data_IF_269000645490
#
_entry.id   IF_269000645490
#
_cell.length_a   1.000
_cell.length_b   1.000
_cell.length_c   1.000
_cell.angle_alpha   90.00
_cell.angle_beta   90.00
_cell.angle_gamma   90.00
#
_symmetry.space_group_name_H-M   'P 1'
#
loop_
_entity.id
_entity.type
_entity.pdbx_description
1 polymer ?
#
# COMPACT_ATOMS: atom_id res chain seq x y z
N UNK A 1 -11.48 10.34 8.56
CA UNK A 1 -10.53 9.66 7.73
C UNK A 1 -11.60 9.66 6.40
N UNK A 2 -10.98 9.56 5.14
CA UNK A 2 -12.15 9.93 3.92
C UNK A 2 -11.68 7.98 2.90
N UNK A 3 -12.94 7.70 2.47
CA UNK A 3 -12.98 6.59 1.40
C UNK A 3 -11.90 7.09 0.18
N UNK A 4 -10.77 5.93 0.01
CA UNK A 4 -9.77 6.01 -0.85
C UNK A 4 -10.59 6.73 -2.43
N UNK A 5 -11.74 5.94 -2.49
CA UNK A 5 -12.49 6.08 -3.87
C UNK A 5 -13.54 7.65 -4.13
N UNK A 6 -13.31 8.23 -2.67
CA UNK A 6 -13.30 9.85 -2.92
C UNK A 6 -12.43 10.72 -2.34
N UNK A 7 -11.10 10.31 -2.28
CA UNK A 7 -10.11 11.14 -2.00
C UNK A 7 -9.69 11.57 -3.20
N UNK A 8 -9.38 12.87 -3.27
CA UNK A 8 -8.17 13.65 -3.96
C UNK A 8 -7.08 12.82 -3.55
N UNK A 9 -6.12 12.84 -5.14
CA UNK A 9 -4.76 12.51 -4.44
C UNK A 9 -3.85 13.57 -5.93
N UNK A 10 -2.57 13.44 -5.67
CA UNK A 10 -1.87 14.48 -6.59
C UNK A 10 -0.35 13.72 -6.37
N UNK A 11 0.09 13.87 -7.72
CA UNK A 11 1.40 13.45 -8.01
C UNK A 11 2.61 13.23 -7.23
N UNK A 12 2.81 14.20 -6.27
CA UNK A 12 4.03 13.92 -5.03
C UNK A 12 3.26 12.98 -3.77
N UNK A 13 2.15 12.70 -4.09
CA UNK A 13 1.57 12.14 -2.47
C UNK A 13 2.03 10.75 -2.09
N UNK A 14 2.14 11.04 -1.03
CA UNK A 14 2.95 9.99 -0.28
C UNK A 14 2.17 8.81 0.60
N UNK A 15 1.92 7.68 -0.04
CA UNK A 15 0.74 6.18 0.53
C UNK A 15 1.42 5.49 1.97
N UNK A 16 1.13 5.94 3.06
CA UNK A 16 2.03 5.78 3.89
C UNK A 16 0.93 3.96 4.52
N UNK A 17 1.47 2.93 4.78
CA UNK A 17 0.76 1.95 4.71
C UNK A 17 1.51 0.96 6.45
N UNK A 18 0.32 0.62 7.22
CA UNK A 18 1.17 -0.23 8.33
C UNK A 18 1.14 -1.51 8.35
N UNK A 19 1.71 -2.17 9.26
CA UNK A 19 1.77 -3.97 9.15
C UNK A 19 0.43 -4.58 8.97
N UNK A 20 0.22 -5.39 8.79
CA UNK A 20 -0.83 -6.30 8.51
C UNK A 20 -1.44 -6.46 9.79
N UNK A 21 -0.84 -6.75 10.99
CA UNK A 21 -1.09 -7.23 12.26
C UNK A 21 -1.44 -6.04 13.05
N UNK A 22 -0.98 -4.54 12.95
CA UNK A 22 -0.68 -3.73 13.80
C UNK A 22 -1.33 -2.34 13.35
N UNK A 23 -1.64 -2.52 11.62
CA UNK A 23 -2.18 -1.29 11.55
C UNK A 23 -0.99 -0.05 11.23
N UNK A 24 -1.45 1.11 11.40
CA UNK A 24 -0.32 2.54 11.50
C UNK A 24 -0.55 2.74 12.78
N UNK A 25 0.30 3.54 13.87
CA UNK A 25 0.24 4.09 15.25
C UNK A 25 -0.99 4.98 15.45
N UNK A 26 -1.33 4.50 16.57
CA UNK A 26 -2.80 5.20 16.93
C UNK A 26 -2.60 6.94 16.69
N UNK A 27 -1.35 7.06 17.17
CA UNK A 27 -1.03 8.53 17.56
C UNK A 27 -0.73 9.28 16.06
N UNK A 28 -0.41 8.52 15.09
CA UNK A 28 0.10 8.74 13.60
C UNK A 28 -1.53 9.64 13.00
N UNK A 29 -2.52 8.71 13.26
CA UNK A 29 -3.70 8.87 12.70
C UNK A 29 -4.29 9.60 13.41
N UNK A 30 -4.45 9.50 14.47
CA UNK A 30 -4.55 10.96 15.75
C UNK A 30 -4.23 12.39 14.97
N UNK A 31 -2.62 12.23 15.04
CA UNK A 31 -2.61 13.59 14.42
C UNK A 31 -2.80 13.59 12.94
N UNK A 32 -3.61 13.05 11.81
CA UNK A 32 -3.41 13.52 10.61
C UNK A 32 -5.04 12.75 10.29
N UNK A 33 -6.33 13.30 10.54
CA UNK A 33 -7.36 12.78 10.34
C UNK A 33 -7.89 12.49 9.39
N UNK A 34 -7.75 14.00 8.84
CA UNK A 34 -7.72 14.33 7.34
C UNK A 34 -7.37 13.83 6.19
N UNK A 35 -5.88 13.44 6.76
CA UNK A 35 -5.30 12.46 5.84
C UNK A 35 -5.26 11.01 5.63
N UNK A 36 -6.25 10.65 6.95
CA UNK A 36 -6.60 8.84 6.86
C UNK A 36 -7.51 8.63 5.57
N UNK A 37 -7.45 7.47 5.19
CA UNK A 37 -8.09 6.95 3.94
C UNK A 37 -8.41 5.54 4.37
N UNK A 38 -9.30 5.81 4.08
CA UNK A 38 -9.64 3.38 4.16
C UNK A 38 -10.61 3.33 3.17
N UNK A 39 -10.69 1.64 3.14
CA UNK A 39 -11.34 1.17 2.05
C UNK A 39 -12.76 0.75 2.79
N UNK A 40 -13.81 1.09 2.00
CA UNK A 40 -15.02 0.51 2.39
C UNK A 40 -15.22 -1.28 2.22
N UNK A 41 -15.50 -1.72 3.23
CA UNK A 41 -15.87 -3.10 3.58
C UNK A 41 -17.18 -3.45 4.01
N UNK A 42 -17.66 -4.49 3.69
CA UNK A 42 -19.29 -5.28 4.08
C UNK A 42 -19.29 -5.38 5.89
N UNK A 43 -20.08 -5.45 6.36
CA UNK A 43 -20.00 -5.83 7.72
C UNK A 43 -19.76 -7.25 8.15
N UNK A 44 -19.07 -7.39 8.98
CA UNK A 44 -18.29 -8.67 9.52
C UNK A 44 -17.06 -8.93 8.82
N UNK A 45 -16.49 -8.34 7.91
CA UNK A 45 -15.62 -8.69 7.36
C UNK A 45 -14.15 -8.01 8.43
N UNK A 46 -13.63 -8.64 8.90
CA UNK A 46 -11.98 -8.08 9.69
C UNK A 46 -11.45 -7.31 8.93
N UNK A 47 -10.94 -7.34 8.05
CA UNK A 47 -9.97 -6.43 6.68
C UNK A 47 -9.37 -7.25 5.61
N UNK A 48 -9.66 -6.69 4.65
CA UNK A 48 -8.54 -7.07 3.61
C UNK A 48 -7.14 -7.41 3.78
N UNK A 49 -5.94 -7.97 3.08
CA UNK A 49 -5.34 -8.26 3.43
C UNK A 49 -4.12 -7.29 2.47
N UNK A 50 -3.24 -7.00 3.38
CA UNK A 50 -2.39 -5.33 3.03
C UNK A 50 -1.58 -5.21 1.14
N UNK A 51 -1.79 -6.10 1.22
CA UNK A 51 -1.02 -6.22 -0.83
C UNK A 51 -2.51 -6.30 -1.33
N UNK A 52 -3.13 -6.36 -0.86
CA UNK A 52 -4.87 -6.08 -1.86
C UNK A 52 -5.11 -4.75 -1.74
N UNK A 53 -4.96 -4.30 -0.35
CA UNK A 53 -5.01 -2.47 0.18
C UNK A 53 -4.06 -2.01 -0.58
N UNK A 54 -2.89 -2.23 -0.75
CA UNK A 54 -1.64 -1.29 -1.25
C UNK A 54 -1.77 -1.24 -3.20
N UNK A 55 -2.31 -2.32 -3.08
CA UNK A 55 -2.77 -2.15 -5.09
C UNK A 55 -3.42 -1.63 -5.18
N UNK A 56 -4.69 -1.66 -4.88
CA UNK A 56 -6.36 -0.74 -4.69
C UNK A 56 -5.53 0.86 -4.58
N UNK A 57 -5.12 1.17 -3.62
CA UNK A 57 -4.65 2.50 -3.14
C UNK A 57 -3.71 3.10 -4.46
N UNK A 58 -2.59 2.63 -4.62
CA UNK A 58 -1.93 2.57 -6.04
C UNK A 58 -2.21 3.26 -7.03
N UNK A 59 -3.62 2.01 -7.37
CA UNK A 59 -4.30 2.40 -8.87
C UNK A 59 -5.37 3.38 -8.85
N UNK A 60 -5.89 3.83 -7.55
CA UNK A 60 -6.83 4.46 -7.57
C UNK A 60 -6.00 5.69 -7.39
N UNK A 61 -4.58 5.82 -6.60
CA UNK A 61 -4.39 7.24 -6.52
C UNK A 61 -3.03 7.61 -7.96
N UNK A 62 -3.09 6.72 -8.74
CA UNK A 62 -2.75 6.95 -10.33
C UNK A 62 -3.38 7.56 -10.83
N UNK A 63 -4.50 6.80 -11.15
CA UNK A 63 -5.96 6.85 -11.87
C UNK A 63 -6.45 8.79 -11.47
N UNK A 64 -6.62 9.03 -9.99
CA UNK A 64 -7.36 10.13 -9.52
C UNK A 64 -6.25 11.05 -9.71
N UNK A 65 -5.19 10.83 -9.67
CA UNK A 65 -3.96 12.46 -10.08
C UNK A 65 -3.48 12.63 -11.54
N UNK A 66 -4.47 11.71 -12.37
CA UNK A 66 -4.33 11.77 -14.12
C UNK A 66 -2.70 11.60 -14.29
N UNK A 67 -2.28 10.79 -13.58
CA UNK A 67 -0.96 9.90 -13.75
C UNK A 67 -1.41 8.50 -14.82
N UNK A 68 0.04 8.13 -15.38
CA UNK A 68 -0.31 7.36 -16.10
C UNK A 68 -0.16 5.93 -15.62
N UNK A 69 -0.99 5.29 -15.87
CA UNK A 69 -1.17 3.71 -15.48
C UNK A 69 -0.04 2.61 -16.06
N UNK A 70 0.33 1.73 -15.35
CA UNK A 70 1.17 0.85 -16.25
C UNK A 70 0.01 0.44 -17.03
N UNK A 71 0.95 0.20 -18.20
CA UNK A 71 0.40 -0.30 -19.66
C UNK A 71 1.37 -1.33 -19.99
N UNK A 72 0.82 -2.59 -20.30
CA UNK A 72 1.35 -3.77 -20.72
C UNK A 72 0.82 -4.86 -21.18
N UNK A 73 0.40 -5.51 -22.55
CA UNK A 73 -0.37 -6.06 -23.39
C UNK A 73 -0.76 -7.47 -22.43
N UNK A 74 -0.67 -7.57 -21.36
CA UNK A 74 -0.89 -8.67 -20.44
C UNK A 74 0.14 -9.74 -20.47
N UNK A 75 1.46 -9.50 -21.02
CA UNK A 75 2.88 -10.07 -20.65
C UNK A 75 3.47 -10.00 -19.94
N UNK A 76 3.76 -10.84 -18.99
CA UNK A 76 4.36 -10.47 -18.31
C UNK A 76 6.04 -10.91 -18.02
N UNK A 77 7.06 -9.81 -17.93
CA UNK A 77 8.02 -10.30 -17.88
C UNK A 77 9.13 -10.36 -16.71
N UNK A 78 9.48 -11.55 -16.39
CA UNK A 78 9.78 -11.66 -15.02
C UNK A 78 10.87 -10.78 -14.62
N UNK A 79 11.57 -10.48 -13.60
CA UNK A 79 12.56 -9.92 -13.71
C UNK A 79 13.79 -10.96 -13.46
N UNK A 80 14.80 -10.83 -13.55
CA UNK A 80 16.08 -11.40 -14.13
C UNK A 80 16.17 -12.17 -13.11
N UNK A 81 16.05 -12.00 -11.99
CA UNK A 81 16.74 -12.41 -10.66
C UNK A 81 15.26 -13.25 -9.86
N UNK A 82 14.04 -13.60 -11.15
CA UNK A 82 12.96 -13.89 -10.67
C UNK A 82 13.18 -15.69 -9.38
N UNK A 83 13.80 -16.30 -10.35
CA UNK A 83 14.52 -17.55 -10.00
C UNK A 83 15.48 -17.65 -8.93
N UNK A 84 15.87 -16.57 -8.38
CA UNK A 84 16.05 -16.59 -6.94
C UNK A 84 15.72 -16.61 -5.91
N UNK A 85 15.72 -18.13 -5.53
CA UNK A 85 15.45 -18.89 -4.37
C UNK A 85 15.86 -17.91 -2.99
N UNK A 86 15.44 -16.47 -2.97
CA UNK A 86 16.01 -15.69 -1.87
C UNK A 86 14.96 -16.18 -0.39
N UNK A 87 15.45 -16.08 0.03
CA UNK A 87 14.42 -16.33 1.47
C UNK A 87 14.64 -14.29 2.53
N UNK A 88 13.69 -14.19 2.53
CA UNK A 88 14.29 -12.77 3.49
C UNK A 88 14.86 -13.38 4.68
N UNK A 89 14.62 -14.45 5.15
CA UNK A 89 16.22 -14.38 6.65
C UNK A 89 17.60 -14.30 6.03
N UNK A 90 17.90 -14.72 4.67
CA UNK A 90 18.88 -14.96 4.23
C UNK A 90 19.93 -13.03 3.62
N UNK A 91 18.81 -12.60 3.86
CA UNK A 91 18.55 -10.98 3.62
C UNK A 91 19.00 -10.02 4.51
N UNK A 92 17.43 -10.26 5.35
CA UNK A 92 17.49 -9.29 6.17
C UNK A 92 18.71 -9.42 7.48
N UNK A 93 19.66 -8.58 7.68
CA UNK A 93 20.09 -8.19 9.03
C UNK A 93 19.36 -7.47 9.93
N UNK A 94 19.03 -7.86 11.11
CA UNK A 94 18.28 -7.13 12.27
C UNK A 94 19.72 -6.12 12.45
N UNK A 95 19.50 -4.86 12.57
CA UNK A 95 20.17 -4.01 12.83
C UNK A 95 19.90 -4.03 14.18
N UNK A 96 21.07 -4.20 15.32
CA UNK A 96 20.94 -4.33 16.62
C UNK A 96 20.95 -2.49 16.88
N UNK A 97 19.83 -1.75 17.56
CA UNK A 97 19.92 -0.27 18.08
C UNK A 97 20.44 -0.49 19.75
N UNK A 98 22.21 0.58 19.19
CA UNK A 98 22.58 0.64 20.14
C UNK A 98 22.14 1.89 21.64
#
# INVERSE_FOLDING_TARGET
GTSLFRARFLPDDVLVFGSESKGLPEELLAEHPERRRYVPIEPGVRSLNLANVVCLALYTALDRAGLAMPDNDGTYTAHPRAADDVRPAERVQRVQED
#
